data_IF_602861907954
#
_entry.id   IF_602861907954
#
_cell.length_a   1.000
_cell.length_b   1.000
_cell.length_c   1.000
_cell.angle_alpha   90.00
_cell.angle_beta   90.00
_cell.angle_gamma   90.00
#
_symmetry.space_group_name_H-M   'P 1'
#
loop_
_entity.id
_entity.type
_entity.pdbx_description
1 polymer ?
#
# COMPACT_ATOMS: atom_id res chain seq x y z
N UNK A 1 -13.91 10.18 -2.70
CA UNK A 1 -12.41 10.76 -3.33
C UNK A 1 -11.55 9.44 -2.95
N UNK A 2 -10.64 9.27 -3.34
CA UNK A 2 -9.79 8.22 -3.76
C UNK A 2 -8.72 8.53 -2.62
N UNK A 3 -8.06 8.02 -1.25
CA UNK A 3 -7.22 7.91 -0.89
C UNK A 3 -5.96 6.81 -1.09
N UNK A 4 -6.37 5.61 -1.67
CA UNK A 4 -5.16 4.78 -1.77
C UNK A 4 -5.77 4.40 -3.25
N UNK A 5 -4.18 4.02 -3.73
CA UNK A 5 -4.25 2.99 -5.32
C UNK A 5 -3.71 2.09 -4.74
N UNK A 6 -4.03 0.50 -4.93
CA UNK A 6 -3.79 -0.43 -5.28
C UNK A 6 -3.27 -1.78 -6.23
N UNK A 7 -2.84 -2.35 -6.22
CA UNK A 7 -2.85 -3.07 -7.20
C UNK A 7 -3.30 -5.09 -7.09
N UNK A 8 -3.69 -4.80 -5.77
CA UNK A 8 -4.61 -5.91 -4.94
C UNK A 8 -5.92 -5.19 -4.92
N UNK A 9 -6.91 -6.29 -6.57
CA UNK A 9 -8.29 -5.82 -6.11
C UNK A 9 -8.92 -6.76 -4.85
N UNK A 10 -8.69 -7.58 -4.52
CA UNK A 10 -9.04 -8.20 -3.28
C UNK A 10 -9.12 -7.17 -2.07
N UNK A 11 -7.97 -6.82 -1.92
CA UNK A 11 -7.83 -5.60 -0.56
C UNK A 11 -8.70 -4.42 -0.73
N UNK A 12 -8.74 -4.44 -2.72
CA UNK A 12 -9.69 -2.84 -2.96
C UNK A 12 -11.24 -2.78 -2.21
N UNK A 13 -11.59 -4.57 -3.08
CA UNK A 13 -13.05 -4.78 -2.51
C UNK A 13 -13.66 -5.18 -1.20
N UNK A 14 -12.21 -5.46 -0.67
CA UNK A 14 -12.43 -5.82 0.47
C UNK A 14 -12.72 -4.72 1.42
N UNK A 15 -11.89 -3.62 1.29
CA UNK A 15 -11.38 -2.33 2.29
C UNK A 15 -12.84 -1.44 1.82
N UNK A 16 -13.48 -1.30 0.65
CA UNK A 16 -14.49 -0.40 0.32
C UNK A 16 -15.89 -1.39 0.74
N UNK A 17 -15.78 -2.52 0.35
CA UNK A 17 -17.12 -3.06 0.45
C UNK A 17 -17.56 -3.64 2.33
N UNK A 18 -16.45 -2.76 3.13
CA UNK A 18 -16.19 -3.31 4.58
C UNK A 18 -16.57 -4.69 4.71
N UNK A 19 -16.36 -5.55 4.53
CA UNK A 19 -16.36 -7.44 4.28
C UNK A 19 -15.14 -7.68 5.87
N UNK A 20 -15.76 -8.25 5.81
CA UNK A 20 -15.19 -8.79 7.78
C UNK A 20 -15.11 -10.60 7.64
N UNK A 21 -13.54 -10.92 8.37
CA UNK A 21 -13.12 -11.89 8.65
C UNK A 21 -12.49 -12.29 9.50
N UNK A 22 -11.80 -13.28 9.77
CA UNK A 22 -10.95 -13.74 11.12
C UNK A 22 -9.42 -14.21 10.65
N UNK A 23 -8.89 -14.13 9.31
CA UNK A 23 -7.45 -13.92 9.04
C UNK A 23 -6.89 -12.86 9.17
N UNK A 24 -5.46 -12.90 9.12
CA UNK A 24 -4.46 -11.80 9.21
C UNK A 24 -5.28 -10.80 8.00
N UNK A 25 -5.37 -11.01 7.25
CA UNK A 25 -5.51 -10.26 6.20
C UNK A 25 -6.77 -9.46 6.48
N UNK A 26 -7.84 -9.95 6.80
CA UNK A 26 -9.53 -8.93 7.45
C UNK A 26 -8.59 -7.97 9.15
N UNK A 27 -7.77 -8.44 9.85
CA UNK A 27 -7.71 -7.75 11.01
C UNK A 27 -6.66 -6.66 10.63
N UNK A 28 -5.48 -6.86 9.54
CA UNK A 28 -4.76 -5.81 9.10
C UNK A 28 -5.65 -4.91 8.00
N UNK A 29 -6.50 -5.34 7.39
CA UNK A 29 -7.35 -4.19 6.36
C UNK A 29 -8.34 -3.37 7.61
N UNK A 30 -9.02 -3.94 8.15
CA UNK A 30 -9.70 -3.31 9.77
C UNK A 30 -8.81 -2.52 10.45
N UNK A 31 -7.85 -2.38 11.04
CA UNK A 31 -6.67 -1.57 11.60
C UNK A 31 -6.56 -0.42 10.50
N UNK A 32 -6.38 -0.90 9.60
CA UNK A 32 -6.12 0.15 8.21
C UNK A 32 -7.12 1.13 8.27
N UNK A 33 -8.28 0.64 8.25
CA UNK A 33 -9.91 1.56 7.98
C UNK A 33 -10.14 2.35 9.35
N UNK A 34 -9.68 1.95 10.41
CA UNK A 34 -9.77 2.56 11.87
C UNK A 34 -8.58 3.86 11.47
N UNK A 35 -7.68 4.01 11.32
CA UNK A 35 -6.82 5.01 10.96
C UNK A 35 -6.87 5.94 10.11
N UNK A 36 -7.99 5.35 9.04
CA UNK A 36 -8.32 6.91 8.29
C UNK A 36 -9.63 6.67 8.20
N UNK A 37 -10.31 6.29 9.17
CA UNK A 37 -11.91 6.89 9.32
C UNK A 37 -12.77 8.06 9.41
N UNK A 38 -11.56 9.17 9.78
CA UNK A 38 -11.93 10.12 9.76
C UNK A 38 -11.63 11.01 8.24
N UNK A 39 -11.37 10.14 7.06
CA UNK A 39 -11.38 10.63 6.23
C UNK A 39 -12.27 10.33 4.72
N UNK A 40 -13.30 11.01 4.60
CA UNK A 40 -13.98 10.15 3.56
C UNK A 40 -13.53 9.65 2.39
N UNK A 41 -12.95 8.83 2.40
CA UNK A 41 -12.10 8.24 0.96
C UNK A 41 -12.29 6.90 0.81
N UNK A 42 -12.00 6.44 -0.83
CA UNK A 42 -11.82 4.91 -1.01
C UNK A 42 -10.53 4.92 -1.16
N UNK A 43 -10.69 3.03 -1.13
CA UNK A 43 -9.11 2.59 -2.08
C UNK A 43 -9.94 2.44 -3.51
N UNK A 44 -8.99 2.79 -4.38
CA UNK A 44 -9.31 2.31 -6.10
C UNK A 44 -8.17 1.20 -6.66
N UNK A 45 -8.50 0.34 -7.33
CA UNK A 45 -7.51 -0.42 -7.71
C UNK A 45 -7.06 0.11 -8.86
N UNK A 46 -5.63 0.16 -9.17
CA UNK A 46 -4.86 -0.21 -10.22
C UNK A 46 -3.76 -1.08 -10.98
N UNK A 47 -3.95 -1.01 -12.49
CA UNK A 47 -3.23 -2.27 -13.07
C UNK A 47 -1.62 -1.83 -12.12
N UNK A 48 -1.18 -2.95 -11.68
CA UNK A 48 0.65 -3.13 -11.36
C UNK A 48 1.65 -2.34 -12.08
N UNK A 49 1.24 -2.49 -13.28
CA UNK A 49 2.38 -1.76 -14.05
C UNK A 49 2.16 0.03 -13.96
N UNK A 50 1.00 0.92 -13.56
CA UNK A 50 0.98 2.00 -13.08
C UNK A 50 1.24 2.14 -11.65
N UNK A 51 1.87 1.03 -11.12
CA UNK A 51 2.10 1.02 -9.50
C UNK A 51 3.83 0.11 -9.49
N UNK A 52 4.90 0.88 -9.99
CA UNK A 52 5.75 -0.02 -10.76
C UNK A 52 7.24 0.92 -9.42
N UNK A 53 6.89 1.77 -8.65
CA UNK A 53 7.65 2.61 -7.69
C UNK A 53 7.10 1.51 -6.66
N UNK A 54 6.23 1.54 -6.14
CA UNK A 54 5.53 0.40 -4.97
C UNK A 54 6.12 -0.77 -5.12
N UNK A 55 6.13 -1.38 -6.19
CA UNK A 55 6.46 -2.91 -6.36
C UNK A 55 8.18 -2.95 -6.28
N UNK A 56 9.33 -2.26 -7.32
CA UNK A 56 10.20 -1.56 -6.56
C UNK A 56 10.97 -1.42 -5.10
N UNK A 57 9.90 -0.82 -4.02
CA UNK A 57 10.18 -0.41 -2.97
C UNK A 57 9.67 -1.59 -2.29
N UNK A 58 8.97 -2.54 -2.57
CA UNK A 58 8.45 -3.72 -1.64
C UNK A 58 9.59 -4.61 -2.06
N UNK A 59 10.03 -4.90 -3.49
CA UNK A 59 11.04 -6.13 -3.54
C UNK A 59 12.19 -5.46 -3.10
N UNK A 60 12.78 -4.50 -2.67
CA UNK A 60 13.90 -3.75 -1.97
C UNK A 60 13.69 -4.24 -0.48
N UNK A 61 11.97 -3.84 -0.33
CA UNK A 61 12.07 -4.68 1.65
C UNK A 61 12.16 -5.91 1.73
N UNK A 62 12.52 -6.61 0.66
CA UNK A 62 12.58 -8.00 1.12
C UNK A 62 13.87 -8.59 1.43
N UNK A 63 14.54 -7.45 1.39
CA UNK A 63 16.73 -7.83 1.60
C UNK A 63 16.41 -7.57 3.46
N UNK A 64 15.42 -6.79 3.49
CA UNK A 64 15.18 -6.40 5.04
C UNK A 64 14.61 -7.41 6.38
N UNK A 65 15.26 -8.05 7.02
CA UNK A 65 14.16 -9.00 8.13
C UNK A 65 13.39 -8.66 8.76
N UNK A 66 13.58 -7.36 9.50
CA UNK A 66 12.87 -6.41 10.24
C UNK A 66 12.35 -5.22 9.62
N UNK A 67 12.22 -4.28 10.49
CA UNK A 67 11.27 -3.12 10.27
C UNK A 67 12.73 -2.12 10.12
N UNK A 68 12.74 -1.38 9.16
CA UNK A 68 14.20 -0.86 8.55
C UNK A 68 13.66 0.86 8.20
N UNK A 69 14.47 1.55 9.56
CA UNK A 69 14.28 2.97 9.05
C UNK A 69 15.63 3.92 8.35
N UNK A 70 14.93 4.13 6.73
CA UNK A 70 16.22 4.75 6.11
C UNK A 70 16.25 6.29 6.42
N UNK A 71 17.43 6.73 6.77
CA UNK A 71 17.98 8.28 7.39
C UNK A 71 18.15 9.21 5.67
N UNK A 72 18.77 8.61 4.54
CA UNK A 72 18.51 8.79 3.55
C UNK A 72 17.97 7.94 2.52
N UNK A 73 17.63 8.72 1.87
CA UNK A 73 16.92 7.87 0.28
C UNK A 73 17.96 6.81 -0.46
N UNK A 74 17.63 5.89 -0.33
CA UNK A 74 18.60 4.38 -1.14
C UNK A 74 18.72 5.08 -2.74
N UNK A 75 19.79 5.56 -3.18
CA UNK A 75 20.31 5.74 -4.60
C UNK A 75 19.67 4.64 -5.25
N UNK A 76 19.13 3.42 -4.92
CA UNK A 76 18.67 2.71 -6.14
C UNK A 76 17.25 2.92 -5.75
N UNK A 77 16.50 3.71 -4.94
CA UNK A 77 14.74 3.85 -5.39
C UNK A 77 14.45 5.46 -5.51
N UNK A 78 15.88 6.38 -5.33
CA UNK A 78 15.81 7.83 -6.28
C UNK A 78 15.55 7.60 -7.13
N UNK A 79 15.74 6.98 -8.28
CA UNK A 79 15.06 6.96 -10.33
C UNK A 79 13.50 6.96 -9.59
N UNK A 80 13.31 6.01 -9.51
CA UNK A 80 12.08 5.37 -9.09
C UNK A 80 10.64 6.26 -8.85
N UNK A 81 11.53 7.31 -7.60
CA UNK A 81 10.60 7.60 -6.79
C UNK A 81 10.29 8.97 -7.51
N UNK A 82 11.62 9.90 -8.17
CA UNK A 82 11.54 10.94 -8.76
C UNK A 82 10.76 10.67 -9.98
N UNK A 83 10.49 9.73 -10.26
CA UNK A 83 9.70 9.51 -11.73
C UNK A 83 7.95 9.48 -11.41
N UNK A 84 7.24 9.11 -10.15
CA UNK A 84 6.19 9.20 -9.83
C UNK A 84 5.88 10.08 -9.01
N UNK A 85 6.92 11.01 -8.20
CA UNK A 85 6.50 12.26 -8.40
C UNK A 85 5.57 13.76 -8.96
#
# INVERSE_FOLDING_TARGET
NVCFEVDCKVATDTFNDYAKGISDFYVILNKSRVLIYSIPCRMSFVKRQANDVDHSLTKASRFYVSYHDFYHIPSCIVTPLMNEM
#
